data_IF_573042057150
#
_entry.id   IF_573042057150
#
_cell.length_a   1.000
_cell.length_b   1.000
_cell.length_c   1.000
_cell.angle_alpha   90.00
_cell.angle_beta   90.00
_cell.angle_gamma   90.00
#
_symmetry.space_group_name_H-M   'P 1'
#
loop_
_entity.id
_entity.type
_entity.pdbx_description
1 polymer ?
#
# COMPACT_ATOMS: atom_id res chain seq x y z
N UNK A 1 -6.73 7.28 -1.90
CA UNK A 1 -5.21 6.39 -1.23
C UNK A 1 -5.28 5.62 -2.08
N UNK A 2 -4.07 5.23 -2.74
CA UNK A 2 -3.87 3.59 -3.28
C UNK A 2 -3.68 2.47 -2.27
N UNK A 3 -3.73 1.17 -2.91
CA UNK A 3 -3.57 0.01 -2.18
C UNK A 3 -2.25 0.02 -1.98
N UNK A 4 -1.74 -0.33 -1.03
CA UNK A 4 -0.12 -0.68 -0.48
C UNK A 4 0.26 -1.98 -2.09
N UNK A 5 -0.16 -2.58 -2.35
CA UNK A 5 0.34 -3.62 -3.40
C UNK A 5 0.13 -2.76 -4.83
N UNK A 6 -0.41 -1.86 -5.63
CA UNK A 6 -0.57 -1.10 -6.13
C UNK A 6 0.76 -0.37 -6.43
N UNK A 7 1.15 0.67 -5.12
CA UNK A 7 2.65 1.05 -4.90
C UNK A 7 3.72 0.07 -5.00
N UNK A 8 3.48 -0.76 -4.46
CA UNK A 8 4.55 -2.09 -4.87
C UNK A 8 4.82 -2.65 -5.69
N UNK A 9 4.13 -2.53 -6.37
CA UNK A 9 3.88 -3.32 -8.23
C UNK A 9 4.42 -1.76 -9.20
N UNK A 10 4.58 -0.95 -8.80
CA UNK A 10 4.65 0.34 -9.50
C UNK A 10 6.09 0.49 -9.29
N UNK A 11 6.55 0.39 -8.19
CA UNK A 11 7.80 1.14 -7.80
C UNK A 11 8.77 0.31 -8.48
N UNK A 12 10.01 0.83 -8.86
CA UNK A 12 11.16 0.06 -9.64
C UNK A 12 12.47 0.15 -8.11
N UNK A 13 12.66 0.95 -7.17
CA UNK A 13 12.82 0.46 -5.82
C UNK A 13 12.22 0.59 -4.26
N UNK A 14 11.66 -0.52 -3.97
CA UNK A 14 11.03 -0.34 -2.57
C UNK A 14 12.10 -0.24 -1.30
N UNK A 15 12.96 0.52 -0.15
CA UNK A 15 14.06 0.00 0.83
C UNK A 15 13.27 1.13 2.03
N UNK A 16 13.77 0.39 3.07
CA UNK A 16 14.22 1.78 3.72
C UNK A 16 16.02 2.63 3.78
N UNK A 17 15.71 3.66 3.91
CA UNK A 17 16.43 4.67 3.07
C UNK A 17 17.16 5.81 4.67
N UNK A 18 18.33 6.41 4.12
CA UNK A 18 18.79 7.49 5.38
C UNK A 18 19.11 8.74 4.18
N UNK A 19 18.07 10.24 4.56
CA UNK A 19 18.95 10.35 3.59
C UNK A 19 20.11 11.63 4.01
N UNK A 20 21.03 11.53 3.31
CA UNK A 20 22.51 11.71 4.15
C UNK A 20 22.44 13.37 2.89
N UNK A 21 22.10 13.39 1.96
CA UNK A 21 22.53 14.94 1.78
C UNK A 21 21.01 15.31 0.79
N UNK A 22 20.63 16.43 1.03
CA UNK A 22 19.82 17.68 -0.07
C UNK A 22 20.33 19.01 -0.78
N UNK A 23 20.75 18.57 -1.97
CA UNK A 23 20.95 19.60 -2.81
C UNK A 23 19.97 20.87 -2.48
N UNK A 24 20.96 21.93 -3.34
CA UNK A 24 20.29 22.97 -3.40
C UNK A 24 19.35 22.75 -4.63
N UNK A 25 18.00 23.25 -4.51
CA UNK A 25 16.75 23.36 -5.81
C UNK A 25 17.88 23.88 -6.77
N UNK A 26 17.56 22.96 -7.97
CA UNK A 26 17.68 23.67 -9.21
C UNK A 26 16.29 23.83 -10.06
N UNK A 27 15.90 24.58 -10.72
CA UNK A 27 14.65 25.12 -11.68
C UNK A 27 13.38 24.29 -10.96
N UNK A 28 13.14 24.25 -8.61
CA UNK A 28 12.42 24.07 -8.50
C UNK A 28 12.15 22.00 -8.09
N UNK A 29 13.46 21.25 -9.00
CA UNK A 29 14.02 20.23 -8.02
C UNK A 29 15.12 20.09 -7.20
N UNK A 30 15.05 19.31 -5.89
CA UNK A 30 16.21 19.15 -5.16
C UNK A 30 17.05 17.90 -5.53
N UNK A 31 18.41 17.20 -5.65
CA UNK A 31 18.72 16.17 -5.76
C UNK A 31 18.45 15.87 -4.12
N UNK A 32 18.41 14.73 -3.89
CA UNK A 32 18.30 14.05 -2.29
C UNK A 32 19.02 12.56 -2.48
N UNK A 33 20.63 12.87 -1.90
CA UNK A 33 21.41 11.75 -1.66
C UNK A 33 21.00 10.64 -0.56
N UNK A 34 20.71 9.44 -0.58
CA UNK A 34 20.00 8.51 -0.09
C UNK A 34 21.31 7.47 0.49
N UNK A 35 21.16 6.78 1.27
CA UNK A 35 21.84 5.80 1.97
C UNK A 35 20.79 4.23 1.85
N UNK A 36 21.08 3.31 1.16
CA UNK A 36 19.69 2.31 1.58
C UNK A 36 20.26 1.72 3.05
N UNK A 37 19.20 1.45 3.92
CA UNK A 37 19.80 0.89 5.58
C UNK A 37 18.95 -0.57 5.20
N UNK A 38 17.65 -0.78 4.26
CA UNK A 38 17.75 -2.44 3.66
C UNK A 38 16.54 -1.95 2.40
N UNK A 39 17.04 -3.06 1.50
CA UNK A 39 16.05 -3.20 0.30
C UNK A 39 15.25 -4.39 0.41
N UNK A 40 14.00 -4.14 -0.42
CA UNK A 40 12.53 -5.20 -0.58
C UNK A 40 12.77 -5.60 -1.91
N UNK A 41 13.12 -4.22 -2.61
CA UNK A 41 12.61 -4.22 -4.37
C UNK A 41 13.65 -3.91 -5.17
N UNK A 42 14.02 -3.95 -6.06
CA UNK A 42 14.93 -3.26 -6.93
C UNK A 42 16.33 -3.27 -6.79
N UNK A 43 17.21 -2.23 -7.54
CA UNK A 43 18.54 -2.12 -7.75
C UNK A 43 18.28 -0.77 -6.17
N UNK A 44 19.31 -0.54 -5.53
CA UNK A 44 19.21 0.94 -4.67
C UNK A 44 20.02 1.71 -5.65
N UNK A 45 19.00 2.85 -5.70
CA UNK A 45 19.37 4.10 -6.28
C UNK A 45 20.29 5.26 -5.55
N UNK A 46 21.21 5.67 -6.20
CA UNK A 46 22.18 6.67 -5.50
C UNK A 46 20.94 7.90 -4.78
N UNK A 47 19.93 8.07 -4.96
CA UNK A 47 18.86 9.17 -4.83
C UNK A 47 18.03 9.28 -5.43
N UNK A 48 17.14 10.35 -5.36
CA UNK A 48 16.15 10.77 -6.24
C UNK A 48 16.06 12.48 -6.71
N UNK A 49 14.81 12.42 -7.44
CA UNK A 49 14.90 14.25 -7.58
C UNK A 49 13.75 14.64 -6.55
N UNK A 50 13.40 15.50 -5.65
CA UNK A 50 12.17 16.04 -4.76
C UNK A 50 11.98 16.81 -5.79
N UNK A 51 10.33 17.08 -6.13
CA UNK A 51 9.79 18.32 -6.31
C UNK A 51 9.66 19.35 -5.28
N UNK A 52 10.39 20.44 -5.07
CA UNK A 52 10.09 21.49 -3.58
C UNK A 52 9.53 22.88 -4.02
N UNK A 53 9.13 22.87 -5.03
CA UNK A 53 8.57 24.05 -5.79
C UNK A 53 7.11 23.99 -5.89
N UNK A 54 6.50 23.02 -6.60
CA UNK A 54 5.04 22.91 -6.36
C UNK A 54 4.13 22.61 -5.54
N UNK A 55 2.89 22.88 -5.41
CA UNK A 55 2.26 23.05 -3.97
C UNK A 55 2.29 21.27 -3.72
N UNK A 56 2.59 20.23 -4.07
CA UNK A 56 2.54 19.22 -4.29
C UNK A 56 3.96 18.64 -3.67
N UNK A 57 5.18 19.53 -3.63
CA UNK A 57 6.36 19.74 -3.47
C UNK A 57 6.40 18.63 -1.72
N UNK A 58 7.84 17.98 -1.73
CA UNK A 58 8.33 17.06 -0.56
C UNK A 58 9.42 18.00 -0.31
N UNK A 59 9.98 18.23 1.19
CA UNK A 59 10.96 18.41 1.33
C UNK A 59 11.36 17.59 2.43
N UNK A 60 12.98 17.40 2.14
CA UNK A 60 13.82 16.31 3.24
C UNK A 60 14.62 17.09 3.88
N UNK A 61 15.17 16.35 5.00
CA UNK A 61 16.33 16.87 5.94
C UNK A 61 17.26 15.88 5.92
N UNK A 62 18.85 16.10 5.56
CA UNK A 62 19.85 15.07 5.90
C UNK A 62 19.35 14.44 8.04
N UNK A 63 19.53 13.18 7.44
CA UNK A 63 19.25 12.13 8.92
C UNK A 63 18.02 11.58 9.17
N UNK A 64 16.84 12.61 8.01
CA UNK A 64 15.53 11.85 7.90
C UNK A 64 15.71 10.28 7.42
N UNK A 65 14.93 9.11 8.32
CA UNK A 65 14.74 8.05 7.30
C UNK A 65 13.78 7.38 7.14
N UNK A 66 13.29 7.10 5.78
CA UNK A 66 11.76 6.51 5.43
C UNK A 66 11.94 5.23 5.19
N UNK A 67 10.22 4.70 4.99
CA UNK A 67 10.50 3.17 4.47
C UNK A 67 9.91 4.43 2.76
N UNK A 68 10.28 4.16 1.50
CA UNK A 68 9.82 4.66 0.26
C UNK A 68 9.64 3.71 -0.70
N UNK A 69 8.51 3.87 -1.47
CA UNK A 69 8.85 3.41 -2.95
C UNK A 69 9.11 4.30 -3.99
N UNK A 70 10.10 4.05 -4.60
CA UNK A 70 10.95 4.78 -5.66
C UNK A 70 9.87 4.40 -7.14
N UNK A 71 8.83 4.99 -7.67
CA UNK A 71 8.83 5.13 -9.26
C UNK A 71 9.83 5.60 -9.91
N UNK A 72 10.62 4.79 -11.28
CA UNK A 72 11.26 5.68 -12.29
C UNK A 72 10.76 5.78 -13.47
N UNK A 73 10.72 7.28 -13.64
CA UNK A 73 9.73 7.80 -14.61
C UNK A 73 11.09 8.90 -15.43
N UNK A 74 10.58 8.77 -17.11
CA UNK A 74 11.88 9.87 -17.57
C UNK A 74 12.93 9.93 -17.11
N UNK A 75 14.27 8.71 -17.03
CA UNK A 75 15.11 8.51 -16.39
C UNK A 75 15.66 8.82 -15.49
N UNK A 76 14.65 9.34 -13.90
CA UNK A 76 14.84 9.54 -12.92
C UNK A 76 13.82 8.76 -12.00
N UNK A 77 14.64 8.63 -10.69
CA UNK A 77 13.48 9.01 -9.70
C UNK A 77 12.84 9.66 -9.17
N UNK A 78 11.92 10.28 -9.36
CA UNK A 78 11.00 11.75 -8.41
C UNK A 78 10.32 11.49 -7.39
N UNK A 79 10.19 12.52 -6.96
CA UNK A 79 9.37 11.58 -5.42
C UNK A 79 8.59 13.31 -5.21
N UNK A 80 7.13 13.23 -5.19
CA UNK A 80 6.26 13.85 -4.92
C UNK A 80 5.42 13.88 -3.53
N UNK A 81 4.20 14.69 -2.94
CA UNK A 81 3.19 14.61 -2.24
C UNK A 81 2.58 12.91 -2.20
N UNK A 82 2.46 12.46 -4.01
CA UNK A 82 1.58 11.07 -4.02
C UNK A 82 2.49 10.12 -3.75
N UNK A 83 4.17 10.18 -3.73
CA UNK A 83 4.81 8.96 -3.61
C UNK A 83 5.11 8.43 -2.28
N UNK A 84 4.16 7.28 -1.99
CA UNK A 84 4.52 6.43 -0.91
C UNK A 84 5.50 6.56 -0.43
N UNK A 85 5.44 6.82 1.04
CA UNK A 85 6.06 7.21 1.83
C UNK A 85 5.95 6.89 3.45
N UNK A 86 6.49 6.31 4.50
CA UNK A 86 6.55 6.51 6.10
C UNK A 86 7.64 7.20 6.51
N UNK A 87 8.35 7.80 6.83
CA UNK A 87 8.66 8.80 8.06
C UNK A 87 8.80 7.67 9.27
N UNK A 88 10.31 7.04 9.29
CA UNK A 88 10.75 6.39 10.49
C UNK A 88 10.71 7.01 11.97
N UNK A 89 9.82 7.32 12.12
CA UNK A 89 9.49 7.77 13.57
C UNK A 89 8.60 7.40 14.50
N UNK A 90 8.66 7.63 15.82
CA UNK A 90 8.18 6.70 17.16
C UNK A 90 6.11 7.18 16.63
N UNK A 91 5.87 8.36 16.41
CA UNK A 91 4.53 8.59 15.42
C UNK A 91 3.97 7.70 14.51
N UNK A 92 4.75 6.72 13.71
CA UNK A 92 4.35 6.23 12.40
C UNK A 92 4.96 4.64 12.91
N UNK A 93 5.28 4.40 14.10
CA UNK A 93 5.95 2.95 14.13
C UNK A 93 5.20 1.96 13.88
N UNK A 94 3.97 2.11 14.27
CA UNK A 94 2.82 1.20 14.05
C UNK A 94 2.30 0.57 12.97
N UNK A 95 2.37 1.73 11.68
CA UNK A 95 1.82 1.71 10.27
C UNK A 95 2.83 0.74 10.03
N UNK A 96 4.49 1.49 9.71
CA UNK A 96 5.89 1.30 9.51
C UNK A 96 5.86 -0.77 9.84
N UNK A 97 5.76 -0.47 10.88
CA UNK A 97 5.67 -2.65 11.25
C UNK A 97 4.46 -2.99 10.34
N UNK A 98 3.40 -2.52 10.10
CA UNK A 98 2.49 -3.42 9.34
C UNK A 98 2.87 -3.61 8.40
N UNK A 99 3.46 -2.27 7.33
CA UNK A 99 3.71 -2.16 6.14
C UNK A 99 5.44 -2.92 5.97
N UNK A 100 6.08 -3.32 6.51
CA UNK A 100 7.24 -3.88 6.69
C UNK A 100 7.10 -5.16 6.47
N UNK A 101 5.83 -5.68 7.17
CA UNK A 101 5.52 -7.23 7.65
C UNK A 101 4.66 -7.66 5.71
N UNK A 102 4.65 -6.68 5.23
CA UNK A 102 3.72 -6.55 3.90
C UNK A 102 4.73 -6.96 2.73
N UNK A 103 5.22 -5.65 2.98
CA UNK A 103 6.26 -5.50 1.74
C UNK A 103 7.28 -7.00 1.69
N UNK A 104 7.80 -7.61 2.88
CA UNK A 104 8.31 -8.80 3.36
C UNK A 104 7.27 -9.94 2.65
N UNK A 105 6.52 -10.56 2.83
CA UNK A 105 5.79 -10.57 2.17
C UNK A 105 5.86 -10.72 0.65
N UNK A 106 5.59 -9.44 -0.05
CA UNK A 106 5.26 -9.15 -1.30
C UNK A 106 7.32 -9.43 -1.91
N UNK A 107 8.09 -9.30 -1.34
CA UNK A 107 9.84 -9.53 -1.98
C UNK A 107 9.53 -10.88 -1.88
N UNK A 108 8.72 -12.30 -1.37
CA UNK A 108 8.93 -13.25 -1.86
C UNK A 108 8.12 -13.96 -3.16
N UNK A 109 7.10 -13.16 -3.49
CA UNK A 109 6.15 -13.52 -4.39
C UNK A 109 6.25 -13.14 -5.89
N UNK A 110 6.08 -13.68 -6.97
CA UNK A 110 5.88 -12.95 -8.06
C UNK A 110 4.48 -12.73 -8.53
N UNK A 111 3.88 -11.91 -8.53
CA UNK A 111 2.23 -11.70 -8.72
C UNK A 111 2.51 -11.08 -10.19
N UNK A 112 1.58 -10.96 -11.09
CA UNK A 112 1.53 -10.23 -12.36
C UNK A 112 0.82 -9.84 -13.01
N UNK A 113 -0.46 -9.86 -11.81
CA UNK A 113 -1.68 -9.01 -11.24
C UNK A 113 -1.41 -7.67 -11.29
N UNK A 114 -2.59 -6.75 -11.46
CA UNK A 114 -2.45 -5.46 -10.99
C UNK A 114 -2.95 -5.43 -9.26
N UNK A 115 -3.10 -4.41 -9.06
CA UNK A 115 -3.64 -3.91 -7.64
C UNK A 115 -4.75 -3.11 -7.59
N UNK A 116 -5.82 -3.38 -6.81
CA UNK A 116 -7.03 -3.14 -6.44
C UNK A 116 -7.50 -2.44 -5.14
N UNK A 117 -8.26 -1.93 -4.91
CA UNK A 117 -8.91 -1.74 -3.49
C UNK A 117 -10.19 -1.84 -3.82
N UNK A 118 -10.51 -2.10 -2.22
CA UNK A 118 -12.28 -2.75 -1.76
C UNK A 118 -12.83 -1.15 -1.43
N UNK A 119 -13.62 -1.10 -1.76
CA UNK A 119 -14.89 0.09 -0.64
C UNK A 119 -15.94 -0.77 -0.12
N UNK A 120 -16.52 -0.62 0.89
CA UNK A 120 -17.67 -0.89 1.14
C UNK A 120 -18.45 0.22 0.85
N UNK A 121 -19.93 -0.02 0.61
CA UNK A 121 -20.61 0.86 0.80
C UNK A 121 -21.15 1.39 2.71
N UNK A 122 -21.03 2.31 2.55
CA UNK A 122 -21.24 2.94 4.15
C UNK A 122 -22.61 2.59 4.90
N UNK A 123 -23.12 2.14 3.74
CA UNK A 123 -25.09 2.32 4.35
C UNK A 123 -24.65 0.76 4.78
N UNK A 124 -24.32 -0.51 4.52
CA UNK A 124 -24.39 -1.68 5.50
C UNK A 124 -22.76 -2.32 4.77
N UNK A 125 -22.32 -2.07 5.90
CA UNK A 125 -21.02 -3.20 6.41
C UNK A 125 -19.76 -2.82 5.58
N UNK A 126 -19.29 -1.93 6.36
CA UNK A 126 -17.81 -2.32 6.40
C UNK A 126 -17.03 -2.96 7.57
N UNK A 127 -17.59 -4.46 7.63
CA UNK A 127 -16.52 -5.60 8.42
C UNK A 127 -16.72 -5.38 9.73
N UNK A 128 -17.94 -5.29 10.54
CA UNK A 128 -18.51 -5.40 11.70
C UNK A 128 -17.51 -5.14 13.00
N UNK A 129 -17.81 -4.36 13.68
CA UNK A 129 -17.30 -4.19 15.20
C UNK A 129 -17.06 -4.87 15.89
N UNK A 130 -18.36 -6.15 15.47
CA UNK A 130 -17.91 -7.52 16.10
C UNK A 130 -16.87 -8.25 16.07
N UNK A 131 -16.36 -8.28 14.88
CA UNK A 131 -15.05 -8.65 14.17
C UNK A 131 -13.51 -7.67 14.94
N UNK A 132 -13.82 -6.96 15.41
CA UNK A 132 -12.49 -6.22 16.26
C UNK A 132 -11.97 -6.88 17.22
N UNK A 133 -12.31 -7.70 17.67
CA UNK A 133 -12.06 -8.56 19.25
C UNK A 133 -11.45 -10.22 18.21
N UNK A 134 -10.92 -10.31 17.65
CA UNK A 134 -10.98 -11.46 17.18
C UNK A 134 -9.26 -12.18 17.00
N UNK A 135 -9.30 -13.08 17.30
CA UNK A 135 -7.92 -13.49 17.73
C UNK A 135 -7.33 -13.69 16.23
N UNK A 136 -6.71 -12.70 15.77
CA UNK A 136 -6.02 -13.10 14.00
C UNK A 136 -4.43 -13.45 14.61
N UNK A 137 -4.15 -14.35 13.64
CA UNK A 137 -2.42 -14.64 13.64
C UNK A 137 -2.02 -13.64 12.74
N UNK A 138 -2.32 -12.93 12.33
CA UNK A 138 -2.46 -11.45 11.24
C UNK A 138 -2.60 -10.33 11.10
N UNK A 139 -1.61 -9.35 10.94
CA UNK A 139 -2.00 -8.06 10.95
C UNK A 139 -3.13 -7.91 9.30
N UNK A 140 -2.56 -8.62 8.45
CA UNK A 140 -3.13 -8.55 7.00
C UNK A 140 -3.36 -9.66 6.25
N UNK A 141 -4.19 -9.67 5.36
CA UNK A 141 -4.82 -10.43 4.57
C UNK A 141 -4.07 -10.44 2.75
N UNK A 142 -4.03 -11.35 1.92
CA UNK A 142 -4.07 -10.88 0.38
C UNK A 142 -4.89 -12.05 0.11
N UNK A 143 -5.67 -11.29 -0.82
CA UNK A 143 -6.74 -12.12 -2.01
C UNK A 143 -6.41 -12.07 -3.23
N UNK A 144 -6.53 -12.64 -3.91
CA UNK A 144 -6.57 -12.91 -5.36
C UNK A 144 -8.06 -12.71 -6.24
N UNK A 145 -8.68 -11.54 -6.67
CA UNK A 145 -9.90 -11.49 -6.89
C UNK A 145 -9.91 -11.43 -8.28
N UNK A 146 -11.27 -11.77 -8.77
CA UNK A 146 -11.53 -11.22 -10.09
C UNK A 146 -12.80 -10.77 -10.34
N UNK A 147 -13.02 -9.73 -11.50
CA UNK A 147 -14.26 -9.22 -11.56
C UNK A 147 -15.13 -9.84 -12.43
N UNK A 148 -16.94 -9.69 -11.96
CA UNK A 148 -17.75 -9.88 -12.92
C UNK A 148 -17.68 -9.12 -14.29
N UNK A 149 -19.18 -9.56 -14.79
CA UNK A 149 -19.22 -8.97 -16.06
C UNK A 149 -19.65 -7.07 -15.68
N UNK A 150 -20.42 -6.94 -14.44
CA UNK A 150 -19.86 -5.90 -13.28
C UNK A 150 -18.35 -5.36 -12.69
N UNK A 151 -17.73 -4.99 -13.45
CA UNK A 151 -16.34 -4.90 -13.31
C UNK A 151 -15.89 -4.44 -11.84
N UNK A 152 -17.27 -3.48 -11.13
CA UNK A 152 -17.39 -3.13 -9.87
C UNK A 152 -17.13 -4.27 -9.03
N UNK A 153 -17.88 -5.48 -9.50
CA UNK A 153 -18.43 -6.08 -8.19
C UNK A 153 -17.20 -7.74 -8.72
N UNK A 154 -17.20 -8.23 -7.71
CA UNK A 154 -16.34 -9.52 -7.56
C UNK A 154 -17.03 -10.73 -7.37
N UNK A 155 -16.79 -11.59 -8.40
CA UNK A 155 -17.27 -13.02 -8.97
C UNK A 155 -16.46 -14.02 -8.08
N UNK A 156 -15.33 -13.98 -8.05
CA UNK A 156 -14.80 -14.67 -7.17
C UNK A 156 -13.53 -13.91 -6.14
N UNK A 157 -13.34 -14.87 -5.24
CA UNK A 157 -12.35 -15.00 -4.52
C UNK A 157 -11.42 -15.87 -3.96
N UNK A 158 -10.12 -15.86 -4.71
CA UNK A 158 -9.14 -16.87 -3.84
C UNK A 158 -8.31 -16.38 -2.54
N UNK A 159 -7.93 -16.52 -1.96
CA UNK A 159 -7.01 -16.46 -0.27
C UNK A 159 -5.98 -16.86 -0.58
N UNK A 160 -5.32 -15.90 -0.93
CA UNK A 160 -3.59 -16.43 -0.88
C UNK A 160 -3.22 -16.07 0.55
N UNK A 161 -3.60 -15.49 1.58
CA UNK A 161 -3.21 -15.58 2.76
C UNK A 161 -4.08 -15.10 3.71
N UNK A 162 -4.39 -15.86 4.96
CA UNK A 162 -5.38 -15.87 5.48
C UNK A 162 -5.06 -14.57 6.86
N UNK A 163 -6.18 -13.64 7.03
CA UNK A 163 -5.72 -13.22 8.60
C UNK A 163 -5.66 -14.14 9.92
N UNK A 164 -6.09 -15.66 9.78
CA UNK A 164 -6.15 -16.64 10.49
C UNK A 164 -6.85 -16.35 11.58
N UNK A 165 -8.47 -15.78 11.95
CA UNK A 165 -9.30 -15.87 12.87
C UNK A 165 -10.10 -16.86 12.78
N UNK A 166 -10.76 -17.54 13.45
CA UNK A 166 -12.49 -18.18 13.73
C UNK A 166 -13.20 -17.84 12.64
N UNK A 167 -13.17 -16.53 11.90
CA UNK A 167 -14.34 -15.91 11.24
C UNK A 167 -13.84 -15.57 9.71
N UNK A 168 -12.89 -15.90 9.68
CA UNK A 168 -12.30 -15.56 8.33
C UNK A 168 -12.95 -16.13 6.57
N UNK A 169 -13.80 -16.95 6.62
CA UNK A 169 -14.62 -17.03 5.54
C UNK A 169 -15.60 -16.68 5.40
N UNK A 170 -16.44 -16.22 7.11
CA UNK A 170 -17.56 -15.42 6.99
C UNK A 170 -17.48 -14.22 6.51
N UNK A 171 -15.69 -13.55 6.92
CA UNK A 171 -15.27 -11.77 6.35
C UNK A 171 -14.93 -12.19 5.07
N UNK A 172 -14.60 -12.91 4.15
CA UNK A 172 -14.04 -13.20 2.63
C UNK A 172 -15.41 -13.36 2.30
N UNK A 173 -16.45 -13.89 2.46
CA UNK A 173 -17.98 -14.22 1.79
C UNK A 173 -18.88 -12.61 1.84
N UNK A 174 -18.32 -11.74 3.01
CA UNK A 174 -18.96 -10.69 3.04
C UNK A 174 -18.67 -9.39 2.11
N UNK A 175 -16.95 -10.17 1.91
CA UNK A 175 -16.13 -8.67 1.10
C UNK A 175 -16.62 -9.61 -0.23
N UNK A 176 -17.24 -10.88 -0.57
CA UNK A 176 -17.12 -10.78 -1.92
C UNK A 176 -18.88 -10.54 -2.54
N UNK A 177 -19.60 -10.96 -1.36
CA UNK A 177 -21.40 -10.18 -1.38
C UNK A 177 -21.11 -8.66 -1.88
N UNK A 178 -20.53 -7.87 -0.92
CA UNK A 178 -20.46 -6.66 -0.87
C UNK A 178 -19.47 -5.40 -0.94
N UNK A 179 -18.56 -5.93 -1.26
CA UNK A 179 -17.16 -5.23 -1.81
C UNK A 179 -17.44 -4.77 -3.42
N UNK A 180 -17.14 -3.57 -3.56
CA UNK A 180 -17.02 -2.84 -4.51
C UNK A 180 -15.30 -1.89 -4.92
N UNK A 181 -15.18 -2.79 -6.40
CA UNK A 181 -13.99 -2.48 -6.71
C UNK A 181 -13.58 -1.42 -7.24
N UNK A 182 -12.35 -0.67 -7.55
CA UNK A 182 -12.02 0.43 -7.73
C UNK A 182 -10.32 0.46 -7.67
N UNK A 183 -10.00 1.25 -9.12
CA UNK A 183 -9.30 1.55 -9.68
C UNK A 183 -8.72 3.35 -9.34
N UNK A 184 -7.46 3.77 -8.80
CA UNK A 184 -7.18 4.67 -8.49
C UNK A 184 -8.21 5.98 -8.65
N UNK A 185 -9.40 5.65 -7.95
CA UNK A 185 -10.69 6.81 -7.68
C UNK A 185 -11.31 6.77 -8.93
N UNK A 186 -11.65 5.46 -10.08
CA UNK A 186 -12.29 5.13 -11.26
C UNK A 186 -12.89 4.29 -10.71
N UNK A 187 -14.34 3.78 -11.46
CA UNK A 187 -14.82 1.96 -11.73
C UNK A 187 -13.84 1.39 -12.37
N UNK A 188 -13.65 0.06 -12.49
CA UNK A 188 -12.67 -0.42 -12.95
C UNK A 188 -13.54 -0.79 -14.61
N UNK A 189 -12.91 -0.85 -15.72
CA UNK A 189 -13.43 -0.88 -16.77
C UNK A 189 -13.28 -2.66 -17.79
N UNK A 190 -12.49 -3.14 -16.72
CA UNK A 190 -12.46 -4.43 -17.02
C UNK A 190 -13.06 -5.88 -16.82
N UNK A 191 -13.68 -6.35 -17.47
CA UNK A 191 -14.70 -7.34 -16.75
C UNK A 191 -13.66 -9.01 -16.93
N UNK A 192 -14.05 -9.72 -15.99
CA UNK A 192 -13.06 -10.87 -15.50
C UNK A 192 -11.23 -10.71 -15.30
N UNK A 193 -11.24 -9.47 -14.91
CA UNK A 193 -9.62 -9.31 -14.90
C UNK A 193 -9.14 -9.69 -13.01
N UNK A 194 -7.91 -10.04 -13.15
CA UNK A 194 -7.67 -10.65 -11.31
C UNK A 194 -6.70 -9.31 -11.17
N UNK A 195 -7.11 -9.02 -9.84
CA UNK A 195 -6.48 -8.46 -9.21
C UNK A 195 -5.47 -8.62 -7.94
N UNK A 196 -4.77 -8.41 -7.23
CA UNK A 196 -3.71 -8.51 -5.62
C UNK A 196 -4.42 -7.24 -5.19
N UNK A 197 -5.13 -7.60 -3.84
CA UNK A 197 -5.83 -6.76 -2.72
C UNK A 197 -5.09 -7.20 -1.79
N UNK A 198 -4.81 -6.29 -0.51
CA UNK A 198 -4.39 -6.21 0.47
C UNK A 198 -4.94 -5.58 1.69
N UNK A 199 -5.46 -6.32 2.36
CA UNK A 199 -6.60 -5.61 3.47
C UNK A 199 -5.46 -5.78 4.92
N UNK A 200 -5.35 -4.91 5.60
CA UNK A 200 -5.46 -4.89 7.21
C UNK A 200 -6.45 -5.14 8.14
N UNK A 201 -5.71 -5.31 9.48
CA UNK A 201 -6.52 -5.83 10.39
C UNK A 201 -6.59 -4.94 11.34
N UNK A 202 -7.36 -4.00 12.37
CA UNK A 202 -7.18 -2.84 13.58
C UNK A 202 -7.74 -2.99 14.59
N UNK A 203 -7.19 -4.34 15.19
CA UNK A 203 -7.65 -4.79 16.57
C UNK A 203 -7.92 -3.44 17.58
N UNK A 204 -6.30 -2.64 17.87
CA UNK A 204 -6.76 -2.07 18.71
C UNK A 204 -6.63 -0.61 17.94
N UNK A 205 -7.11 -0.24 17.17
CA UNK A 205 -7.45 1.23 16.80
C UNK A 205 -8.99 1.46 16.63
N UNK A 206 -9.79 1.86 17.53
CA UNK A 206 -11.16 2.32 17.55
C UNK A 206 -11.24 3.62 16.20
N UNK A 207 -10.51 4.12 16.16
CA UNK A 207 -10.17 5.35 14.72
C UNK A 207 -10.10 4.99 13.26
N UNK A 208 -10.01 3.91 13.12
CA UNK A 208 -10.04 2.97 11.96
C UNK A 208 -11.10 1.82 11.88
N UNK A 209 -11.35 1.97 10.77
CA UNK A 209 -12.29 0.70 10.20
C UNK A 209 -11.86 -0.67 10.61
N UNK A 210 -12.38 -1.57 10.87
CA UNK A 210 -11.92 -3.18 11.71
C UNK A 210 -10.79 -3.73 10.44
N UNK A 211 -11.37 -3.56 9.37
CA UNK A 211 -10.85 -4.11 8.22
C UNK A 211 -10.68 -3.11 7.00
N UNK A 212 -8.87 -2.59 6.55
CA UNK A 212 -9.11 -1.56 5.68
C UNK A 212 -7.95 -2.04 4.37
N UNK A 213 -8.30 -0.96 3.38
CA UNK A 213 -7.16 -1.23 2.60
C UNK A 213 -5.48 -0.29 3.07
N UNK A 214 -5.29 -0.04 3.88
CA UNK A 214 -4.66 1.16 4.74
C UNK A 214 -4.10 0.88 5.94
N UNK A 215 -2.85 0.40 6.13
CA UNK A 215 -1.97 0.24 7.65
C UNK A 215 -2.62 0.90 8.60
#
# INVERSE_FOLDING_TARGET
>A
MQGIYTYYKWAKFVGEIEIVNVENPINGEAFVKIKSLKKYKGNVPEGFYADVASSCGTRFKKGEKFLIYLNFHQGKYKVNACTRKIENSDNSKLELKKEKKVISYLSKKNFNEEGAMILFDEKENALEESYRRLNAKSDFTVLKIRTADDPDKIEKIKVLKRFGTSKDDEIYKLIEEKGILLSKFTRLGTEHEEFIIILFYHRNDSNKEVISVTP
#
